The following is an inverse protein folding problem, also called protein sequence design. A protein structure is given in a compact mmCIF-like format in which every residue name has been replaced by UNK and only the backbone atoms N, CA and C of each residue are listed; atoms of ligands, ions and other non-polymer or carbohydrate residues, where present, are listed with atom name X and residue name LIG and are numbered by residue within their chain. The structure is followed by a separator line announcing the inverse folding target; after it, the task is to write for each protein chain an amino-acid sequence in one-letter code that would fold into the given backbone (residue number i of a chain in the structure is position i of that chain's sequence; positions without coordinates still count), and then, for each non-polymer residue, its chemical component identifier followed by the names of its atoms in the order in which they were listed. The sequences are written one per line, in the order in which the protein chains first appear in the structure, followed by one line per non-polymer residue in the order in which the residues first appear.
data_IF_901853830041
#
_entry.id   IF_901853830041
#
_cell.length_a   1.000
_cell.length_b   1.000
_cell.length_c   1.000
_cell.angle_alpha   90.00
_cell.angle_beta   90.00
_cell.angle_gamma   90.00
#
_symmetry.space_group_name_H-M   'P 1'
#
loop_
_entity.id
_entity.type
_entity.pdbx_description
1 polymer ?
#
# COMPACT_ATOMS: atom_id res chain seq x y z
N UNK A 1 24.34 2.91 12.40
CA UNK A 1 23.95 4.30 13.05
C UNK A 1 23.02 4.49 14.08
N UNK A 2 22.92 5.04 15.34
CA UNK A 2 22.14 4.76 16.73
C UNK A 2 20.72 6.02 16.38
N UNK A 3 20.02 5.48 16.24
CA UNK A 3 18.02 5.87 16.13
C UNK A 3 17.59 5.98 17.73
N UNK A 4 16.65 6.55 18.40
CA UNK A 4 15.78 6.74 18.84
C UNK A 4 14.44 7.03 18.63
N UNK A 5 13.13 6.38 18.77
CA UNK A 5 12.13 5.98 18.44
C UNK A 5 10.90 6.53 19.19
N UNK A 6 10.29 7.03 19.07
CA UNK A 6 8.74 7.02 19.99
C UNK A 6 8.03 6.88 19.09
N UNK A 7 6.92 6.24 18.86
CA UNK A 7 5.63 5.57 18.38
C UNK A 7 4.29 6.15 18.74
N UNK A 8 4.18 7.02 18.77
CA UNK A 8 2.75 8.13 19.09
C UNK A 8 1.53 7.32 18.72
N UNK A 9 1.28 6.49 17.45
CA UNK A 9 0.11 5.42 17.01
C UNK A 9 0.16 5.10 15.95
N UNK A 10 -0.66 3.79 16.18
CA UNK A 10 -0.90 2.66 15.14
C UNK A 10 -2.20 2.49 14.54
N UNK A 11 -2.61 2.68 13.64
CA UNK A 11 -4.31 3.07 13.29
C UNK A 11 -3.89 2.00 12.28
N UNK A 12 -5.08 1.02 12.39
CA UNK A 12 -5.41 -0.02 10.63
C UNK A 12 -6.72 1.12 10.63
N UNK A 13 -6.93 0.94 9.21
CA UNK A 13 -7.83 2.30 8.11
C UNK A 13 -8.21 0.79 7.01
N UNK A 14 -9.28 1.01 6.30
CA UNK A 14 -9.81 -0.03 5.25
C UNK A 14 -9.48 0.27 3.94
N UNK A 15 -9.56 1.83 3.91
CA UNK A 15 -9.33 2.54 2.53
C UNK A 15 -8.29 3.77 2.97
N UNK A 16 -7.53 4.66 1.65
CA UNK A 16 -6.95 5.76 1.65
C UNK A 16 -7.38 6.62 0.67
N UNK A 17 -8.01 7.80 1.53
CA UNK A 17 -8.61 9.06 1.37
C UNK A 17 -8.46 9.40 -0.31
N UNK A 18 -7.31 9.42 -0.68
CA UNK A 18 -6.52 9.92 -1.81
C UNK A 18 -5.81 9.12 -2.87
N UNK A 19 -6.37 7.91 -2.91
CA UNK A 19 -6.23 6.45 -3.72
C UNK A 19 -6.26 6.92 -5.19
N UNK A 20 -7.54 7.67 -5.08
CA UNK A 20 -8.12 7.74 -6.67
C UNK A 20 -8.53 8.80 -6.60
N UNK A 21 -7.99 9.61 -8.25
CA UNK A 21 -8.36 11.06 -8.41
C UNK A 21 -9.30 11.56 -8.86
N UNK A 22 -10.25 12.40 -8.69
CA UNK A 22 -11.36 13.06 -9.67
C UNK A 22 -11.12 12.62 -10.74
N UNK A 23 -9.92 12.71 -11.61
CA UNK A 23 -9.92 12.71 -13.08
C UNK A 23 -9.86 10.98 -13.70
N UNK A 24 -9.98 10.15 -12.19
CA UNK A 24 -10.00 8.74 -12.46
C UNK A 24 -11.22 8.00 -12.70
N UNK A 25 -11.98 8.54 -10.94
CA UNK A 25 -13.53 8.49 -11.24
C UNK A 25 -14.22 8.72 -12.56
N UNK A 26 -14.26 9.97 -13.30
CA UNK A 26 -14.55 10.27 -14.73
C UNK A 26 -14.45 9.35 -15.46
N UNK A 27 -13.11 8.87 -15.73
CA UNK A 27 -12.65 7.97 -16.67
C UNK A 27 -12.97 6.82 -16.48
N UNK A 28 -13.26 5.88 -15.09
CA UNK A 28 -13.37 5.05 -14.60
C UNK A 28 -14.99 4.67 -15.16
N UNK A 29 -15.86 5.76 -14.92
CA UNK A 29 -17.23 5.98 -15.34
C UNK A 29 -17.76 5.36 -16.69
N UNK A 30 -16.45 6.21 -17.57
CA UNK A 30 -16.51 6.20 -19.42
C UNK A 30 -16.29 4.70 -19.66
N UNK A 31 -15.46 4.37 -18.89
CA UNK A 31 -14.41 2.87 -19.62
C UNK A 31 -16.39 1.36 -18.72
N UNK A 32 -17.38 2.28 -17.91
CA UNK A 32 -18.30 1.74 -17.82
C UNK A 32 -19.91 1.91 -18.46
N UNK A 33 -19.45 3.00 -19.52
CA UNK A 33 -20.04 2.92 -20.57
C UNK A 33 -21.10 4.71 -20.02
N UNK A 34 -20.74 5.08 -19.44
CA UNK A 34 -21.32 6.32 -18.72
C UNK A 34 -21.00 7.61 -18.91
N UNK A 35 -20.94 8.23 -20.19
CA UNK A 35 -20.81 8.91 -21.27
C UNK A 35 -20.89 10.51 -20.69
N UNK A 36 -21.38 10.85 -19.37
CA UNK A 36 -22.02 11.99 -19.29
C UNK A 36 -21.90 12.30 -17.72
N UNK A 37 -20.81 12.06 -17.04
CA UNK A 37 -20.27 12.00 -15.95
C UNK A 37 -19.57 13.67 -15.93
N UNK A 38 -20.25 14.88 -16.19
CA UNK A 38 -19.17 15.61 -16.42
C UNK A 38 -19.14 16.59 -15.28
N UNK A 39 -18.46 17.60 -15.43
CA UNK A 39 -16.80 18.22 -14.75
C UNK A 39 -17.46 19.04 -13.81
N UNK A 40 -18.52 19.25 -13.78
CA UNK A 40 -19.24 19.87 -12.74
C UNK A 40 -19.87 19.16 -11.48
N UNK A 41 -19.74 18.11 -11.64
CA UNK A 41 -20.52 17.01 -10.52
C UNK A 41 -18.84 16.70 -9.21
N UNK A 42 -20.03 16.69 -8.27
CA UNK A 42 -18.77 16.45 -6.92
C UNK A 42 -18.22 15.00 -6.86
N UNK A 43 -17.22 14.96 -6.03
CA UNK A 43 -16.89 13.87 -6.26
C UNK A 43 -17.42 12.43 -5.13
N UNK A 44 -18.21 12.90 -4.72
CA UNK A 44 -18.93 12.34 -3.37
C UNK A 44 -20.28 11.61 -4.74
N UNK A 45 -20.59 12.53 -5.17
CA UNK A 45 -21.73 11.95 -6.55
C UNK A 45 -21.04 11.36 -7.56
N UNK A 46 -19.56 11.46 -7.96
CA UNK A 46 -19.06 11.01 -8.73
C UNK A 46 -19.04 9.22 -8.70
N UNK A 47 -18.34 8.58 -7.19
CA UNK A 47 -17.89 7.86 -6.59
C UNK A 47 -19.65 6.85 -6.38
N UNK A 48 -20.58 7.53 -6.27
CA UNK A 48 -21.87 6.96 -6.26
C UNK A 48 -22.60 6.62 -7.76
N UNK A 49 -21.85 7.30 -8.14
CA UNK A 49 -22.51 7.11 -9.96
C UNK A 49 -21.30 5.52 -10.32
N UNK A 50 -19.98 5.90 -9.95
CA UNK A 50 -19.37 4.95 -10.42
C UNK A 50 -19.66 3.14 -9.43
N UNK A 51 -19.92 3.35 -8.24
CA UNK A 51 -20.74 2.43 -7.62
C UNK A 51 -22.00 1.22 -8.58
N UNK A 52 -22.92 3.03 -9.01
CA UNK A 52 -23.83 1.97 -9.59
C UNK A 52 -23.26 1.34 -10.97
N UNK A 53 -22.82 2.20 -12.05
CA UNK A 53 -22.32 1.51 -12.86
C UNK A 53 -21.13 0.05 -13.12
N UNK A 54 -20.58 0.08 -11.50
CA UNK A 54 -19.90 -0.67 -11.22
C UNK A 54 -20.91 -2.18 -11.05
N UNK A 55 -21.53 -2.11 -10.59
CA UNK A 55 -22.70 -3.14 -10.15
C UNK A 55 -23.48 -3.38 -11.23
N UNK A 56 -23.46 -2.92 -12.12
CA UNK A 56 -24.31 -3.72 -13.30
C UNK A 56 -23.31 -4.86 -14.72
N UNK A 57 -21.81 -5.30 -13.83
CA UNK A 57 -20.96 -5.91 -14.74
C UNK A 57 -20.79 -7.21 -13.52
N UNK A 58 -20.73 -8.21 -13.83
CA UNK A 58 -19.98 -9.38 -13.08
C UNK A 58 -18.98 -8.85 -12.58
N UNK A 59 -18.50 -9.67 -11.00
CA UNK A 59 -17.62 -9.07 -10.24
C UNK A 59 -15.96 -9.16 -11.11
N UNK A 60 -16.07 -10.11 -11.85
CA UNK A 60 -14.55 -10.56 -12.60
C UNK A 60 -14.69 -9.60 -13.36
N UNK A 61 -15.35 -9.36 -14.42
CA UNK A 61 -15.36 -8.34 -15.30
C UNK A 61 -15.61 -6.91 -14.76
N UNK A 62 -15.99 -6.13 -13.56
CA UNK A 62 -15.29 -4.81 -13.59
C UNK A 62 -14.32 -4.93 -12.69
N UNK A 63 -13.56 -5.73 -12.09
CA UNK A 63 -12.23 -6.10 -11.73
C UNK A 63 -11.64 -5.78 -12.45
N UNK A 64 -11.59 -6.71 -13.89
CA UNK A 64 -11.14 -6.46 -15.35
C UNK A 64 -10.66 -5.03 -15.64
N UNK A 65 -11.99 -4.44 -15.54
CA UNK A 65 -12.00 -2.94 -16.61
C UNK A 65 -11.15 -1.99 -15.48
N UNK A 66 -11.27 -2.37 -14.24
CA UNK A 66 -10.06 -1.25 -13.19
C UNK A 66 -9.22 -1.73 -13.29
N UNK A 67 -8.40 -2.79 -13.47
CA UNK A 67 -6.86 -3.42 -13.31
C UNK A 67 -6.52 -2.92 -14.67
N UNK A 68 -7.08 -3.18 -15.90
CA UNK A 68 -6.72 -2.35 -17.22
C UNK A 68 -6.33 -0.83 -16.98
N UNK A 69 -7.83 -0.60 -16.44
CA UNK A 69 -7.19 1.60 -16.67
C UNK A 69 -6.32 1.65 -15.87
N UNK A 70 -5.58 0.61 -14.43
CA UNK A 70 -4.73 1.22 -13.65
C UNK A 70 -3.35 0.89 -13.63
N UNK A 71 -3.05 -0.60 -14.29
CA UNK A 71 -2.06 -1.60 -14.39
C UNK A 71 -1.73 -2.10 -16.17
N UNK A 72 -2.50 -1.50 -17.39
CA UNK A 72 -2.08 -2.05 -18.50
C UNK A 72 -1.22 -1.44 -19.10
N UNK A 73 -0.71 -0.99 -18.19
CA UNK A 73 1.18 -0.43 -18.53
C UNK A 73 2.53 -1.40 -18.23
N UNK A 74 1.91 -2.02 -16.95
CA UNK A 74 2.77 -3.08 -16.31
C UNK A 74 2.11 -4.63 -16.91
N UNK A 75 0.72 -5.00 -16.49
CA UNK A 75 0.26 -6.12 -17.03
C UNK A 75 -0.02 -6.29 -18.32
N UNK A 76 -0.34 -7.58 -19.20
CA UNK A 76 -0.85 -7.73 -20.44
C UNK A 76 -2.46 -8.39 -19.94
N UNK A 77 -2.80 -8.79 -21.07
CA UNK A 77 -4.76 -8.96 -21.01
C UNK A 77 -4.82 -9.94 -20.20
N UNK A 78 -3.93 -11.47 -20.54
CA UNK A 78 -4.44 -12.43 -19.91
C UNK A 78 -3.63 -12.42 -18.37
N UNK A 79 -2.96 -11.98 -17.86
CA UNK A 79 -2.36 -11.71 -16.50
C UNK A 79 -3.90 -10.56 -15.89
N UNK A 80 -4.21 -9.69 -16.74
CA UNK A 80 -5.58 -8.75 -16.09
C UNK A 80 -6.72 -10.11 -15.77
N UNK A 81 -7.19 -10.49 -16.99
CA UNK A 81 -7.99 -11.42 -16.66
C UNK A 81 -7.82 -11.94 -15.28
N UNK A 82 -6.58 -13.09 -15.18
CA UNK A 82 -6.15 -14.24 -14.32
C UNK A 82 -6.63 -13.50 -12.62
N UNK A 83 -5.87 -12.31 -12.94
CA UNK A 83 -5.89 -11.59 -11.66
C UNK A 83 -7.64 -11.11 -11.04
N UNK A 84 -8.31 -10.64 -11.94
CA UNK A 84 -9.58 -10.04 -11.98
C UNK A 84 -10.43 -11.28 -11.25
N UNK A 85 -10.51 -12.53 -11.92
CA UNK A 85 -10.63 -14.07 -11.23
C UNK A 85 -10.41 -14.36 -9.83
N UNK A 86 -9.05 -14.13 -9.85
CA UNK A 86 -8.46 -14.57 -8.36
C UNK A 86 -8.92 -13.37 -7.15
N UNK A 87 -8.49 -12.69 -7.61
CA UNK A 87 -9.47 -11.65 -6.78
C UNK A 87 -10.03 -11.73 -5.76
N UNK A 88 -11.45 -12.12 -6.51
CA UNK A 88 -12.86 -12.79 -5.72
C UNK A 88 -11.87 -13.74 -4.48
N UNK A 89 -10.84 -14.28 -4.85
CA UNK A 89 -10.59 -15.98 -3.71
C UNK A 89 -9.70 -15.18 -2.96
N UNK A 90 -8.40 -14.43 -3.48
CA UNK A 90 -7.64 -14.25 -2.51
C UNK A 90 -7.41 -12.50 -2.17
N UNK A 91 -6.68 -12.28 -1.47
CA UNK A 91 -6.04 -10.96 -1.17
C UNK A 91 -5.23 -11.09 -2.15
N UNK A 92 -5.19 -10.47 -3.53
CA UNK A 92 -3.65 -10.57 -4.90
C UNK A 92 -3.14 -9.39 -4.70
N UNK A 93 -3.44 -8.60 -3.87
CA UNK A 93 -2.25 -7.56 -3.36
C UNK A 93 -1.48 -7.75 -2.69
N UNK A 94 -1.66 -8.95 -1.58
CA UNK A 94 -0.65 -9.72 -0.37
C UNK A 94 0.43 -10.74 -1.01
N UNK A 95 -0.16 -11.44 -2.14
CA UNK A 95 -0.14 -12.76 -2.96
C UNK A 95 0.98 -12.09 -3.90
N UNK A 96 0.46 -11.32 -4.28
CA UNK A 96 1.26 -11.19 -6.02
C UNK A 96 2.68 -10.85 -5.79
N UNK A 97 3.55 -11.77 -6.44
CA UNK A 97 4.88 -11.62 -6.88
C UNK A 97 5.74 -10.90 -6.96
N UNK A 98 5.41 -9.47 -7.52
CA UNK A 98 5.79 -8.22 -8.09
C UNK A 98 4.99 -7.29 -6.90
N UNK A 99 5.77 -7.17 -6.03
CA UNK A 99 5.08 -5.98 -4.70
C UNK A 99 5.30 -4.54 -4.73
N UNK A 100 5.76 -4.45 -6.30
CA UNK A 100 5.69 -2.89 -6.97
C UNK A 100 4.39 -2.93 -6.86
N UNK A 101 3.59 -3.72 -7.26
CA UNK A 101 1.77 -3.18 -7.85
C UNK A 101 1.24 -3.45 -6.51
N UNK A 102 2.01 -3.82 -5.58
CA UNK A 102 1.15 -3.98 -4.45
C UNK A 102 0.62 -2.74 -3.86
N UNK A 103 0.77 -1.49 -3.59
CA UNK A 103 -0.18 -0.44 -3.76
C UNK A 103 -1.14 -0.22 -4.42
N UNK A 104 -0.82 -0.29 -5.19
CA UNK A 104 -1.92 -0.46 -7.02
C UNK A 104 -3.21 -1.33 -6.55
N UNK A 105 -2.43 -2.48 -6.45
CA UNK A 105 -3.78 -4.11 -6.30
C UNK A 105 -4.55 -3.66 -5.11
N UNK A 106 -3.61 -3.06 -4.00
CA UNK A 106 -4.49 -2.83 -2.75
C UNK A 106 -5.77 -1.62 -3.01
N UNK A 107 -5.46 -0.32 -3.89
CA UNK A 107 -6.47 0.38 -3.72
C UNK A 107 -7.35 0.24 -4.85
N UNK A 108 -7.19 -0.47 -5.80
CA UNK A 108 -8.05 -1.65 -6.66
C UNK A 108 -9.14 -2.47 -5.79
N UNK A 109 -8.37 -3.01 -4.65
CA UNK A 109 -9.43 -3.86 -4.27
C UNK A 109 -10.48 -3.37 -3.21
N UNK A 110 -9.88 -2.08 -2.66
CA UNK A 110 -10.56 -1.33 -1.82
C UNK A 110 -11.65 -0.50 -2.77
N UNK A 111 -11.51 -0.51 -3.98
CA UNK A 111 -12.89 -0.08 -4.69
C UNK A 111 -13.66 -0.67 -5.28
N UNK A 112 -13.30 -1.95 -5.28
CA UNK A 112 -13.94 -3.54 -5.94
C UNK A 112 -15.09 -3.75 -4.23
N UNK A 113 -14.21 -3.53 -3.52
CA UNK A 113 -14.25 -4.36 -2.20
C UNK A 113 -15.96 -3.38 -1.41
N UNK A 114 -15.72 -2.21 -1.77
CA UNK A 114 -16.56 -1.40 -1.69
C UNK A 114 -18.02 -1.37 -2.74
N UNK A 115 -17.72 -1.21 -4.06
CA UNK A 115 -18.50 -1.49 -5.14
C UNK A 115 -19.59 -2.65 -4.73
N UNK A 116 -19.16 -3.65 -3.97
CA UNK A 116 -19.87 -4.77 -4.41
C UNK A 116 -20.26 -5.46 -3.38
N UNK A 117 -20.00 -4.77 -1.71
CA UNK A 117 -20.41 -4.63 -0.63
C UNK A 117 -19.66 -6.48 -0.12
N UNK A 118 -18.68 -6.37 -0.21
CA UNK A 118 -17.69 -7.20 0.27
C UNK A 118 -17.88 -8.76 -0.42
N UNK A 119 -18.11 -9.02 -1.50
CA UNK A 119 -17.30 -9.81 -2.18
C UNK A 119 -16.00 -10.02 -2.74
N UNK A 120 -15.37 -8.95 -2.79
CA UNK A 120 -14.11 -9.16 -2.69
C UNK A 120 -13.48 -9.35 -1.36
N UNK A 121 -12.61 -10.27 -1.25
CA UNK A 121 -11.66 -10.11 0.30
C UNK A 121 -11.07 -8.97 0.90
N UNK A 122 -11.22 -8.27 2.06
CA UNK A 122 -10.99 -6.86 2.58
C UNK A 122 -9.38 -7.02 2.68
N UNK A 123 -8.32 -6.46 2.30
CA UNK A 123 -7.09 -5.36 2.18
C UNK A 123 -7.14 -4.62 3.67
N UNK A 124 -6.32 -4.34 4.16
CA UNK A 124 -6.46 -3.05 4.82
C UNK A 124 -4.55 -2.16 4.76
N UNK A 125 -4.81 -1.26 5.39
CA UNK A 125 -3.95 -0.50 5.82
C UNK A 125 -3.53 0.06 7.17
N UNK A 126 -2.10 0.32 7.07
CA UNK A 126 -1.65 0.74 8.37
C UNK A 126 -1.28 1.98 8.36
N UNK A 127 -1.50 2.92 9.45
CA UNK A 127 -0.78 4.12 9.59
C UNK A 127 0.20 4.50 10.66
N UNK A 128 0.90 4.48 10.64
CA UNK A 128 2.27 4.73 12.14
C UNK A 128 2.47 6.42 12.44
N UNK A 129 2.29 6.89 12.78
CA UNK A 129 2.55 8.11 13.34
C UNK A 129 4.06 7.96 14.68
N UNK A 130 4.68 8.44 14.46
CA UNK A 130 6.12 8.16 15.23
C UNK A 130 7.25 9.43 15.01
N UNK A 131 8.11 9.41 15.78
CA UNK A 131 9.63 10.34 15.90
C UNK A 131 10.68 9.48 15.62
N UNK A 132 11.80 10.26 14.86
CA UNK A 132 13.00 9.31 14.84
C UNK A 132 13.92 10.57 14.78
N UNK A 133 14.91 9.98 15.90
CA UNK A 133 16.45 10.66 16.57
C UNK A 133 17.59 10.07 16.76
N UNK A 134 18.54 10.79 15.88
CA UNK A 134 18.12 11.52 15.11
C UNK A 134 18.07 11.81 13.58
N UNK A 135 17.17 12.49 13.30
CA UNK A 135 16.14 13.16 11.99
C UNK A 135 16.87 13.37 10.89
N UNK A 136 17.73 12.59 10.17
CA UNK A 136 18.85 12.78 9.55
C UNK A 136 18.99 11.73 8.32
N UNK A 137 18.61 11.85 7.22
CA UNK A 137 18.69 11.30 5.89
C UNK A 137 17.25 10.06 6.11
N UNK A 138 16.64 10.19 6.88
CA UNK A 138 15.46 9.69 6.96
C UNK A 138 14.99 8.72 5.93
N UNK A 139 15.27 7.97 4.94
CA UNK A 139 14.80 7.11 4.20
C UNK A 139 13.87 5.89 4.39
N UNK A 140 12.73 5.29 3.36
CA UNK A 140 12.08 3.74 3.90
C UNK A 140 12.90 3.32 4.45
N UNK A 141 13.98 2.60 4.16
CA UNK A 141 15.06 1.61 4.06
C UNK A 141 15.42 1.61 5.32
N UNK A 142 15.62 3.03 6.37
CA UNK A 142 16.14 3.24 7.41
C UNK A 142 14.58 3.16 8.23
N UNK A 143 13.63 3.92 7.97
CA UNK A 143 12.39 3.40 8.75
C UNK A 143 12.14 1.74 9.21
N UNK A 144 12.25 1.10 8.26
CA UNK A 144 12.06 -0.62 7.99
C UNK A 144 12.74 -1.02 8.76
N UNK A 145 14.24 -0.45 8.84
CA UNK A 145 15.27 -1.39 9.43
C UNK A 145 15.37 -0.93 11.40
N UNK A 146 14.79 0.73 11.51
CA UNK A 146 13.91 0.95 12.63
C UNK A 146 13.26 -0.02 13.33
N UNK A 147 11.90 -0.10 12.83
CA UNK A 147 10.44 -0.51 12.84
C UNK A 147 10.68 -2.03 13.26
N UNK A 148 11.92 -2.30 12.91
CA UNK A 148 11.52 -3.69 12.52
C UNK A 148 12.46 -4.34 14.29
N UNK A 149 12.79 -3.53 15.07
CA UNK A 149 13.05 -3.87 15.98
C UNK A 149 11.89 -4.34 17.00
N UNK A 150 10.65 -3.48 17.17
CA UNK A 150 9.72 -3.72 17.43
C UNK A 150 8.67 -4.70 17.27
N UNK A 151 8.68 -4.90 15.52
CA UNK A 151 7.87 -6.06 14.83
C UNK A 151 8.04 -7.49 15.53
N UNK A 152 6.74 -7.85 15.54
CA UNK A 152 6.79 -9.81 16.03
C UNK A 152 7.95 -9.93 15.04
N UNK A 153 8.55 -11.37 16.10
CA UNK A 153 9.51 -12.02 15.07
C UNK A 153 9.27 -13.26 14.38
N UNK A 154 8.27 -13.25 13.96
CA UNK A 154 7.36 -14.01 12.90
C UNK A 154 6.65 -12.61 11.83
N UNK A 155 6.84 -11.80 11.42
CA UNK A 155 6.51 -10.87 10.83
C UNK A 155 7.49 -11.04 9.74
N UNK A 156 6.34 -10.64 8.34
CA UNK A 156 6.54 -11.27 7.14
C UNK A 156 7.98 -10.62 6.17
N UNK A 157 7.77 -9.06 6.97
CA UNK A 157 8.99 -8.40 6.24
C UNK A 157 10.49 -9.28 7.02
N UNK A 158 10.41 -9.66 8.71
CA UNK A 158 12.07 -10.14 8.76
C UNK A 158 11.74 -11.76 8.12
N UNK A 159 11.09 -12.37 7.70
CA UNK A 159 10.92 -13.59 6.84
C UNK A 159 11.24 -13.08 5.80
N UNK A 160 11.02 -12.70 4.49
CA UNK A 160 11.31 -12.40 3.68
C UNK A 160 13.03 -10.99 3.24
N UNK A 161 13.15 -10.34 4.19
CA UNK A 161 14.18 -9.63 3.98
C UNK A 161 15.03 -9.63 4.81
N UNK A 162 15.37 -10.25 5.62
CA UNK A 162 16.34 -10.51 6.70
C UNK A 162 17.45 -9.81 6.39
N UNK A 163 18.46 -10.14 5.01
CA UNK A 163 19.74 -9.96 4.94
C UNK A 163 19.81 -8.40 4.24
N UNK A 164 18.67 -7.99 3.87
CA UNK A 164 18.35 -6.50 3.52
C UNK A 164 18.43 -5.55 5.06
N UNK A 165 17.29 -6.13 5.72
CA UNK A 165 16.99 -5.95 7.32
C UNK A 165 18.69 -5.77 8.00
N UNK A 166 19.63 -6.18 7.92
CA UNK A 166 20.76 -6.77 8.42
C UNK A 166 21.88 -5.53 7.41
N UNK A 167 21.66 -5.19 6.38
CA UNK A 167 22.37 -4.35 6.19
C UNK A 167 23.70 -5.50 4.82
N UNK A 168 23.15 -6.29 5.02
CA UNK A 168 24.25 -7.51 4.03
C UNK A 168 23.67 -6.81 2.24
N UNK A 169 22.75 -6.58 2.19
CA UNK A 169 22.27 -6.18 0.56
C UNK A 169 21.47 -5.00 0.84
N UNK A 170 21.08 -4.31 -0.43
CA UNK A 170 20.48 -2.75 -0.84
C UNK A 170 18.59 -3.29 -0.88
N UNK A 171 18.07 -2.77 -0.10
CA UNK A 171 16.75 -2.72 0.39
C UNK A 171 15.97 -1.92 -0.39
N UNK A 172 15.84 -2.21 -2.08
CA UNK A 172 15.14 -1.53 -2.53
C UNK A 172 13.36 -2.09 -2.45
N UNK A 173 13.40 -3.04 -1.98
CA UNK A 173 11.52 -2.98 -1.80
C UNK A 173 11.37 -2.28 -0.58
N UNK A 174 12.15 -1.81 0.22
CA UNK A 174 11.47 -0.43 1.14
C UNK A 174 10.30 0.21 0.41
N UNK A 175 10.59 0.94 -0.73
CA UNK A 175 9.97 1.61 -1.37
C UNK A 175 8.66 1.56 -2.11
N UNK A 176 8.29 0.04 -1.72
CA UNK A 176 7.02 -0.80 -2.70
C UNK A 176 6.55 -1.35 -1.33
N UNK A 177 6.94 -1.24 0.03
CA UNK A 177 6.64 -1.86 1.68
C UNK A 177 6.21 -0.78 2.25
N UNK A 178 6.70 0.10 2.16
CA UNK A 178 6.07 1.60 2.55
C UNK A 178 5.66 2.79 1.31
N UNK A 179 4.30 2.39 1.39
CA UNK A 179 3.66 3.39 0.37
C UNK A 179 3.85 4.99 0.18
N UNK A 180 3.60 5.83 1.90
CA UNK A 180 3.95 6.63 2.03
C UNK A 180 4.91 7.08 3.24
N UNK A 181 5.81 7.77 3.18
CA UNK A 181 6.38 8.46 4.19
C UNK A 181 6.28 9.43 4.13
N UNK A 182 5.86 10.83 5.09
CA UNK A 182 5.71 11.82 5.24
C UNK A 182 5.93 12.72 6.42
N UNK A 183 7.28 13.63 6.46
CA UNK A 183 7.82 14.49 7.14
C UNK A 183 6.16 15.79 8.11
N UNK A 184 6.25 15.55 9.41
CA UNK A 184 5.20 16.69 9.78
C UNK A 184 5.69 16.97 10.91
N UNK A 185 6.98 17.29 10.91
CA UNK A 185 7.59 18.55 11.47
C UNK A 185 8.74 17.80 12.78
N UNK A 186 10.04 18.98 13.36
CA UNK A 186 10.68 18.69 14.27
C UNK A 186 11.27 17.12 13.84
N UNK A 187 10.85 16.16 14.56
CA UNK A 187 11.69 14.93 14.11
C UNK A 187 10.35 13.69 14.05
N UNK A 188 9.10 13.57 13.61
CA UNK A 188 7.71 13.16 13.44
C UNK A 188 7.76 12.84 12.12
N UNK A 189 6.94 11.86 11.74
CA UNK A 189 6.78 11.34 10.54
C UNK A 189 5.35 10.64 10.57
N UNK A 190 4.94 10.35 9.41
CA UNK A 190 3.49 9.20 9.44
C UNK A 190 3.67 8.50 8.00
N UNK A 191 3.70 7.37 8.51
CA UNK A 191 3.89 6.11 7.15
C UNK A 191 2.54 5.61 7.21
N UNK A 192 2.66 4.94 5.64
CA UNK A 192 1.32 4.31 5.67
C UNK A 192 2.08 3.32 5.05
N UNK A 193 0.97 2.15 5.11
CA UNK A 193 1.83 0.50 4.31
C UNK A 193 0.57 0.13 4.64
N UNK A 194 0.23 -1.62 4.04
CA UNK A 194 -0.59 -2.53 4.34
C UNK A 194 -0.57 -3.07 5.46
N UNK A 195 -1.22 -3.31 6.37
CA UNK A 195 -1.60 -4.65 7.27
C UNK A 195 -0.85 -5.80 7.12
N UNK A 196 -1.06 -6.27 5.65
CA UNK A 196 0.04 -7.71 5.63
C UNK A 196 1.30 -6.97 6.22
N UNK A 197 1.99 -6.29 5.61
CA UNK A 197 3.54 -5.77 6.15
C UNK A 197 3.39 -5.73 7.45
N UNK A 198 2.74 -4.44 8.53
CA UNK A 198 2.75 -4.14 9.50
C UNK A 198 1.49 -4.12 10.06
N UNK A 199 1.24 -4.94 10.45
CA UNK A 199 -0.45 -5.25 11.58
C UNK A 199 -0.33 -4.44 12.60
N UNK A 200 -1.10 -3.80 12.93
CA UNK A 200 -1.17 -2.94 14.49
C UNK A 200 -0.57 -3.72 15.63
N UNK A 201 -1.10 -5.18 15.99
CA UNK A 201 -0.53 -5.71 17.31
C UNK A 201 0.63 -6.24 16.90
N UNK A 202 1.41 -6.05 15.85
CA UNK A 202 2.91 -6.36 15.84
C UNK A 202 3.57 -5.69 16.87
N UNK A 203 3.26 -4.17 16.65
CA UNK A 203 4.10 -3.09 17.83
C UNK A 203 4.14 -3.71 18.73
N UNK A 204 5.46 -4.04 19.96
CA UNK A 204 5.55 -4.57 20.97
C UNK A 204 5.87 -3.56 22.40
N UNK A 205 6.56 -2.31 21.29
CA UNK A 205 7.47 -1.17 22.15
C UNK A 205 7.07 0.31 21.65
N UNK A 206 6.59 0.61 22.46
CA UNK A 206 5.94 2.10 21.73
C UNK A 206 7.18 3.13 22.05
N UNK A 207 8.75 2.96 22.88
CA UNK A 207 9.76 3.56 23.13
C UNK A 207 10.71 2.39 22.90
N UNK A 208 11.69 3.22 21.88
CA UNK A 208 12.91 2.48 22.13
C UNK A 208 14.27 2.80 21.17
N UNK A 209 15.66 2.30 21.48
CA UNK A 209 16.70 2.77 20.86
C UNK A 209 17.04 1.52 19.97
N UNK A 210 17.30 1.78 19.04
CA UNK A 210 17.55 0.71 17.88
C UNK A 210 19.65 1.35 17.48
N UNK A 211 20.40 0.37 16.71
CA UNK A 211 21.35 0.36 15.55
C UNK A 211 21.13 -0.03 14.58
N UNK A 212 20.84 0.83 13.31
CA UNK A 212 20.92 0.09 11.85
C UNK A 212 22.17 0.56 11.63
N UNK A 213 22.07 -0.84 10.75
CA UNK A 213 23.39 -1.28 9.68
C UNK A 213 22.97 -1.09 8.65
N UNK A 214 23.35 0.18 7.21
CA UNK A 214 22.99 0.78 6.37
C UNK A 214 24.31 -0.14 5.39
N UNK A 215 23.23 -0.39 4.40
CA UNK A 215 24.26 -1.33 3.22
C UNK A 215 25.37 -0.37 2.80
N UNK A 216 26.43 -0.91 2.94
CA UNK A 216 27.35 -0.24 1.92
C UNK A 216 27.71 -1.13 0.70
N UNK A 217 27.62 -0.32 -0.45
CA UNK A 217 28.18 -1.15 -1.68
C UNK A 217 29.33 -1.30 -1.84
N UNK A 218 30.26 -2.21 -1.64
CA UNK A 218 31.54 -2.64 -2.20
C UNK A 218 31.60 -1.38 -3.95
N UNK A 219 32.65 -0.43 -3.37
CA UNK A 219 33.13 -0.15 -4.23
C UNK A 219 34.33 -0.88 -4.94
N UNK A 220 33.83 -1.92 -6.05
CA UNK A 220 35.04 -2.78 -6.66
C UNK A 220 35.47 -1.60 -7.51
N UNK A 221 36.72 -1.19 -6.90
CA UNK A 221 37.89 -0.53 -7.91
C UNK A 221 38.54 -1.30 -9.71
#
# INVERSE_FOLDING_TARGET
MKYHIIINSVKTIDALENAWSKADYVQLLDKFGFEDSGENTSEKELIELLFMAISDFEPEEAAAIILDYKLSDKLNENQIEQISHEMLLDKISEEYADISLHHQLFNINQLLYKAFNGTFPSAKATIVEFEITPNKDISKEVVLKVLNATLANSNVIKRLFHDALDGKEAFNEAESIIWDLKYTGETSYTLITSEYWMSRDEFTNAEFDVNVVEFEEDDED
#
